data_IF_518219281806
#
_entry.id   IF_518219281806
#
_cell.length_a   1.000
_cell.length_b   1.000
_cell.length_c   1.000
_cell.angle_alpha   90.00
_cell.angle_beta   90.00
_cell.angle_gamma   90.00
#
_symmetry.space_group_name_H-M   'P 1'
#
loop_
_entity.id
_entity.type
_entity.pdbx_description
1 polymer ?
#
# COMPACT_ATOMS: atom_id res chain seq x y z
N UNK A 1 33.65 -4.80 16.69
CA UNK A 1 32.70 -5.59 16.62
C UNK A 1 32.09 -6.71 15.94
N UNK A 2 31.95 -8.12 16.65
CA UNK A 2 31.56 -8.50 15.30
C UNK A 2 30.30 -9.29 15.68
N UNK A 3 29.42 -8.82 14.40
CA UNK A 3 28.24 -8.80 14.60
C UNK A 3 27.64 -10.74 13.63
N UNK A 4 26.74 -11.17 14.76
CA UNK A 4 26.32 -12.79 14.83
C UNK A 4 25.54 -12.70 14.33
N UNK A 5 25.10 -13.19 12.61
CA UNK A 5 23.89 -13.74 12.47
C UNK A 5 22.96 -14.91 13.70
N UNK A 6 21.87 -14.92 13.73
CA UNK A 6 21.02 -15.64 14.34
C UNK A 6 20.66 -16.32 12.80
N UNK A 7 20.95 -17.94 13.54
CA UNK A 7 20.92 -19.19 12.88
C UNK A 7 19.20 -19.52 12.69
N UNK A 8 18.27 -19.58 13.89
CA UNK A 8 17.12 -19.88 14.12
C UNK A 8 16.23 -18.21 13.07
N UNK A 9 17.04 -17.19 12.61
CA UNK A 9 16.36 -15.94 12.23
C UNK A 9 16.96 -15.56 10.66
N UNK A 10 18.07 -16.69 10.16
CA UNK A 10 18.47 -16.41 8.85
C UNK A 10 17.85 -17.48 8.00
N UNK A 11 17.18 -17.11 6.94
CA UNK A 11 16.75 -18.09 5.91
C UNK A 11 17.19 -18.16 4.80
N UNK A 12 17.56 -18.67 4.21
CA UNK A 12 18.34 -18.96 3.12
C UNK A 12 16.88 -18.86 1.90
N UNK A 13 16.42 -18.27 1.02
CA UNK A 13 15.09 -18.35 0.38
C UNK A 13 15.51 -17.93 -1.38
N UNK A 14 14.75 -18.98 -1.99
CA UNK A 14 15.11 -18.97 -3.61
C UNK A 14 13.98 -17.43 -4.11
N UNK A 15 14.66 -16.94 -4.68
CA UNK A 15 14.23 -15.84 -5.50
C UNK A 15 13.08 -15.66 -6.23
N UNK A 16 12.27 -17.14 -6.51
CA UNK A 16 11.19 -17.55 -7.41
C UNK A 16 10.30 -17.30 -6.39
N UNK A 17 10.73 -17.97 -5.34
CA UNK A 17 9.76 -18.37 -4.08
C UNK A 17 9.49 -17.23 -3.52
N UNK A 18 10.27 -15.79 -3.81
CA UNK A 18 10.33 -14.84 -2.82
C UNK A 18 10.50 -14.52 -1.54
N UNK A 19 10.43 -13.61 -1.22
CA UNK A 19 10.65 -13.25 -0.25
C UNK A 19 10.07 -11.67 0.49
N UNK A 20 9.63 -11.33 2.00
CA UNK A 20 9.02 -10.31 2.84
C UNK A 20 10.49 -9.43 2.71
N UNK A 21 10.78 -8.48 2.63
CA UNK A 21 11.91 -7.17 2.75
C UNK A 21 11.48 -5.65 3.33
N UNK A 22 11.36 -5.26 4.53
CA UNK A 22 10.52 -3.59 4.86
C UNK A 22 9.31 -3.63 4.39
N UNK A 23 8.73 -4.29 4.47
CA UNK A 23 7.29 -4.56 4.11
C UNK A 23 6.62 -4.56 2.97
N UNK A 24 7.83 -4.84 1.96
CA UNK A 24 8.11 -5.08 0.62
C UNK A 24 8.04 -6.54 0.34
N UNK A 25 6.90 -7.29 -0.63
CA UNK A 25 7.54 -9.01 -0.84
C UNK A 25 8.56 -8.46 -2.35
N UNK A 26 9.66 -9.45 -2.68
CA UNK A 26 10.47 -9.35 -3.74
C UNK A 26 10.43 -10.63 -4.06
N UNK A 27 10.48 -10.76 -5.59
CA UNK A 27 10.11 -12.07 -6.22
C UNK A 27 10.31 -11.88 -7.72
N UNK A 28 10.94 -12.80 -8.16
CA UNK A 28 11.35 -13.11 -9.52
C UNK A 28 9.58 -13.65 -10.41
N UNK A 29 9.28 -13.12 -11.45
CA UNK A 29 8.43 -13.37 -11.95
C UNK A 29 8.47 -14.09 -13.49
N UNK A 30 8.04 -14.89 -14.04
CA UNK A 30 8.36 -14.84 -15.94
C UNK A 30 6.99 -13.73 -16.17
N UNK A 31 7.51 -13.13 -17.07
CA UNK A 31 6.06 -12.75 -17.92
C UNK A 31 5.57 -13.19 -18.82
N UNK A 32 4.17 -13.15 -18.62
CA UNK A 32 3.55 -13.63 -19.39
C UNK A 32 3.44 -13.23 -21.14
N UNK A 33 3.49 -14.31 -21.78
CA UNK A 33 3.71 -14.32 -23.49
C UNK A 33 5.74 -14.21 -23.84
N UNK A 34 6.17 -14.64 -22.72
CA UNK A 34 7.91 -13.89 -23.00
C UNK A 34 8.68 -15.05 -22.24
N UNK A 35 9.65 -15.53 -22.50
CA UNK A 35 10.82 -16.00 -21.76
C UNK A 35 11.32 -15.27 -20.69
N UNK A 36 11.39 -14.24 -21.12
CA UNK A 36 12.29 -12.99 -19.69
C UNK A 36 11.64 -13.18 -18.19
N UNK A 37 12.23 -12.82 -17.12
CA UNK A 37 12.07 -12.90 -16.31
C UNK A 37 12.47 -11.64 -15.38
N UNK A 38 11.81 -10.88 -14.70
CA UNK A 38 11.67 -9.81 -13.98
C UNK A 38 12.03 -9.99 -12.15
N UNK A 39 12.41 -9.52 -11.52
CA UNK A 39 12.28 -8.92 -10.01
C UNK A 39 11.04 -8.15 -9.87
N UNK A 40 10.25 -8.40 -9.15
CA UNK A 40 9.05 -7.38 -9.24
C UNK A 40 9.13 -7.23 -7.43
N UNK A 41 8.94 -6.17 -7.23
CA UNK A 41 8.65 -5.34 -5.69
C UNK A 41 7.34 -5.09 -5.35
N UNK A 42 6.45 -5.09 -4.49
CA UNK A 42 4.92 -5.23 -4.57
C UNK A 42 5.04 -5.21 -3.11
N UNK A 43 3.67 -4.37 -2.55
CA UNK A 43 3.50 -4.54 -0.84
C UNK A 43 2.80 -5.60 -0.11
N UNK A 44 3.64 -5.95 0.90
CA UNK A 44 3.90 -7.71 1.43
C UNK A 44 2.08 -8.14 2.26
N UNK A 45 1.65 -9.05 2.29
CA UNK A 45 0.61 -9.10 2.64
C UNK A 45 0.19 -8.60 4.53
N UNK A 46 1.33 -8.87 4.84
CA UNK A 46 1.75 -8.25 6.68
C UNK A 46 1.62 -6.77 6.11
N UNK A 47 2.63 -5.82 5.48
CA UNK A 47 2.14 -5.24 5.18
C UNK A 47 0.65 -4.12 4.94
N UNK A 48 -0.12 -4.89 4.18
CA UNK A 48 -1.41 -4.49 3.83
C UNK A 48 -2.42 -4.87 4.89
N UNK A 49 -2.12 -5.99 5.52
CA UNK A 49 -3.04 -6.30 6.46
C UNK A 49 -2.59 -5.56 7.86
N UNK A 50 -1.54 -4.83 7.78
CA UNK A 50 -1.65 -3.96 8.60
C UNK A 50 -1.94 -2.67 8.85
N UNK A 51 -1.95 -2.14 7.19
CA UNK A 51 -2.88 -0.97 7.16
C UNK A 51 -4.09 -0.84 7.23
N UNK A 52 -4.67 -1.88 6.70
CA UNK A 52 -6.14 -2.37 6.90
C UNK A 52 -6.46 -2.28 8.89
N UNK A 53 -5.85 -2.74 9.29
CA UNK A 53 -5.84 -2.66 10.78
C UNK A 53 -5.97 -1.48 11.38
N UNK A 54 -4.82 -0.37 10.78
CA UNK A 54 -5.07 0.90 11.21
C UNK A 54 -6.28 1.51 10.83
N UNK A 55 -6.90 1.57 9.61
CA UNK A 55 -8.08 1.80 8.76
C UNK A 55 -9.56 1.23 9.46
N UNK A 56 -9.17 0.14 9.91
CA UNK A 56 -10.46 -0.52 10.92
C UNK A 56 -10.34 0.26 12.37
N UNK A 57 -9.37 0.19 12.58
CA UNK A 57 -9.32 1.22 14.12
C UNK A 57 -10.01 2.58 14.06
N UNK A 58 -9.43 3.13 13.23
CA UNK A 58 -9.90 4.83 12.56
C UNK A 58 -11.69 4.95 12.65
N UNK A 59 -11.88 3.80 11.84
CA UNK A 59 -13.54 3.38 12.11
C UNK A 59 -14.03 3.31 12.38
N UNK A 60 -13.73 2.17 13.48
CA UNK A 60 -14.24 1.58 14.63
C UNK A 60 -14.47 2.94 16.05
N UNK A 61 -14.08 4.07 15.40
CA UNK A 61 -13.98 4.65 16.91
C UNK A 61 -15.41 5.49 17.13
N UNK A 62 -15.47 6.49 18.16
CA UNK A 62 -17.33 6.62 18.01
C UNK A 62 -17.62 7.55 16.71
N UNK A 63 -19.03 7.69 17.22
CA UNK A 63 -19.80 8.29 15.56
C UNK A 63 -19.92 9.48 16.32
N UNK A 64 -19.89 9.93 17.64
CA UNK A 64 -20.42 11.22 17.70
C UNK A 64 -19.14 12.74 16.78
N UNK A 65 -18.09 11.77 16.82
CA UNK A 65 -16.73 12.99 15.69
C UNK A 65 -17.44 13.26 14.20
N UNK A 66 -17.02 14.36 13.61
CA UNK A 66 -17.58 14.75 12.05
C UNK A 66 -17.25 13.67 11.29
N UNK A 67 -17.28 13.85 9.85
CA UNK A 67 -16.65 12.61 8.71
C UNK A 67 -15.50 13.62 8.45
N UNK A 68 -15.52 15.04 9.10
CA UNK A 68 -14.27 15.92 8.69
C UNK A 68 -12.85 14.85 9.76
N UNK A 69 -12.96 15.29 10.73
CA UNK A 69 -12.16 14.24 11.87
C UNK A 69 -12.24 13.24 11.62
N UNK A 70 -12.52 12.17 11.33
CA UNK A 70 -12.36 10.45 10.90
C UNK A 70 -11.61 10.89 9.54
N UNK A 71 -12.10 11.92 8.39
CA UNK A 71 -10.87 11.83 7.45
C UNK A 71 -9.29 12.54 7.13
N UNK A 72 -9.56 13.38 8.58
CA UNK A 72 -8.19 13.83 9.05
C UNK A 72 -7.10 13.10 10.12
N UNK A 73 -7.60 11.80 10.18
CA UNK A 73 -7.24 11.21 10.86
C UNK A 73 -6.64 9.75 9.89
N UNK A 74 -7.52 9.44 9.22
CA UNK A 74 -7.30 8.55 8.40
C UNK A 74 -6.47 9.03 6.94
N UNK A 75 -6.49 10.31 6.52
CA UNK A 75 -5.78 10.52 5.17
C UNK A 75 -4.37 10.40 5.41
N UNK A 76 -4.08 10.92 7.23
CA UNK A 76 -1.98 10.72 6.63
C UNK A 76 -1.63 9.20 7.09
N UNK A 77 -2.74 8.14 7.25
CA UNK A 77 -2.23 6.85 7.40
C UNK A 77 -2.30 6.41 5.74
N UNK A 78 -3.19 6.65 4.89
CA UNK A 78 -3.11 6.58 3.67
C UNK A 78 -2.18 6.74 2.91
N UNK A 79 -2.10 8.51 2.71
CA UNK A 79 -0.60 9.34 2.23
C UNK A 79 0.59 8.42 2.66
N UNK A 80 0.98 8.01 4.13
CA UNK A 80 2.21 8.01 4.88
C UNK A 80 2.92 6.30 3.88
N UNK A 81 1.48 5.33 3.48
CA UNK A 81 1.80 4.10 3.51
C UNK A 81 1.57 4.14 2.06
N UNK A 82 0.96 4.82 1.27
CA UNK A 82 1.13 4.97 -0.04
C UNK A 82 2.40 5.76 -0.87
N UNK A 83 2.47 6.56 0.15
CA UNK A 83 4.17 7.14 -0.57
C UNK A 83 5.33 6.26 -0.12
N UNK A 84 5.23 5.14 0.31
CA UNK A 84 6.24 4.09 1.31
C UNK A 84 6.27 3.31 0.16
N UNK A 85 5.51 2.56 -0.50
CA UNK A 85 5.03 1.61 -1.35
C UNK A 85 5.05 2.09 -2.85
N UNK A 86 4.78 3.48 -3.22
CA UNK A 86 4.99 3.81 -4.37
C UNK A 86 5.92 3.75 -5.77
N UNK A 87 7.10 3.24 -5.03
CA UNK A 87 8.14 2.70 -5.85
C UNK A 87 8.19 0.83 -6.33
N UNK A 88 6.88 0.29 -5.55
CA UNK A 88 6.80 -1.01 -6.17
C UNK A 88 5.91 -0.78 -7.15
N UNK A 89 5.32 -2.46 -7.39
CA UNK A 89 4.40 -2.74 -8.25
C UNK A 89 3.00 -2.78 -7.91
N UNK A 90 2.47 -1.39 -6.97
CA UNK A 90 1.58 -1.16 -5.88
C UNK A 90 0.24 -1.07 -6.28
N UNK A 91 0.15 -1.18 -7.62
CA UNK A 91 -1.62 -0.11 -8.08
C UNK A 91 -2.42 -1.26 -8.39
N UNK A 92 -2.66 -2.28 -8.56
CA UNK A 92 -3.73 -2.79 -7.79
C UNK A 92 -3.35 -2.95 -6.28
N UNK A 93 -3.07 -3.39 -5.36
CA UNK A 93 -3.05 -3.19 -3.94
C UNK A 93 -3.68 -1.67 -3.57
N UNK A 94 -3.19 -0.34 -4.48
CA UNK A 94 -3.72 0.69 -4.12
C UNK A 94 -5.68 0.70 -4.29
N UNK A 95 -5.85 0.17 -5.72
CA UNK A 95 -7.11 -0.41 -5.43
C UNK A 95 -7.46 -0.52 -5.02
N UNK A 96 -7.07 -1.52 -4.61
CA UNK A 96 -7.88 -2.38 -3.53
C UNK A 96 -8.25 -1.66 -1.51
N UNK A 97 -6.91 -1.05 -1.67
CA UNK A 97 -6.99 0.18 -0.38
C UNK A 97 -8.28 1.25 -0.26
N UNK A 98 -8.02 1.84 -1.62
CA UNK A 98 -8.97 2.78 -1.81
C UNK A 98 -10.45 2.38 -1.17
N UNK A 99 -10.75 1.03 -2.71
CA UNK A 99 -11.81 0.21 -2.37
C UNK A 99 -12.51 -0.41 -0.91
N UNK A 100 -11.78 -0.35 -0.27
CA UNK A 100 -11.59 -1.37 1.32
C UNK A 100 -11.79 -0.05 1.58
N UNK A 101 -10.78 1.29 2.03
CA UNK A 101 -11.42 2.22 2.93
C UNK A 101 -12.87 2.73 2.75
N UNK A 102 -13.08 3.25 1.44
CA UNK A 102 -14.17 3.79 0.87
C UNK A 102 -15.66 3.07 1.77
N UNK A 103 -15.49 1.69 1.72
CA UNK A 103 -16.58 0.76 1.97
C UNK A 103 -16.53 0.67 3.57
N UNK A 104 -15.48 1.49 4.49
CA UNK A 104 -15.22 1.42 6.03
C UNK A 104 -15.60 2.55 6.41
N UNK A 105 -15.59 3.77 5.26
CA UNK A 105 -15.77 4.80 5.65
C UNK A 105 -17.58 4.90 5.50
N UNK A 106 -17.82 4.18 4.21
CA UNK A 106 -19.71 4.17 4.37
C UNK A 106 -19.98 3.68 5.16
N UNK A 107 -19.41 2.22 5.63
CA UNK A 107 -20.19 1.61 7.07
C UNK A 107 -20.24 2.29 8.36
N UNK A 108 -19.29 3.37 8.34
CA UNK A 108 -18.97 4.57 9.50
C UNK A 108 -19.93 5.07 9.23
N UNK A 109 -20.74 6.45 8.25
CA UNK A 109 -21.28 6.79 8.21
C UNK A 109 -22.87 6.39 8.07
N UNK A 110 -23.20 5.01 7.84
CA UNK A 110 -24.62 4.53 7.85
C UNK A 110 -24.52 4.24 8.92
N UNK A 111 -23.64 3.80 10.02
CA UNK A 111 -23.83 3.60 12.10
C UNK A 111 -24.25 4.94 12.50
N UNK A 112 -23.45 5.98 11.91
CA UNK A 112 -23.74 7.34 12.48
C UNK A 112 -25.06 7.74 12.29
N UNK A 113 -25.64 7.59 11.31
CA UNK A 113 -26.97 8.12 10.53
C UNK A 113 -27.77 7.26 10.13
N UNK A 114 -28.72 6.07 11.26
CA UNK A 114 -29.62 4.99 10.75
C UNK A 114 -30.05 5.40 10.58
N UNK A 115 -31.02 6.43 10.74
CA UNK A 115 -32.14 6.72 9.56
C UNK A 115 -31.98 7.21 8.91
N UNK A 116 -31.09 7.70 8.03
CA UNK A 116 -30.81 8.84 6.62
C UNK A 116 -30.86 7.83 5.72
N UNK A 117 -31.50 8.14 4.91
CA UNK A 117 -31.17 7.84 3.47
C UNK A 117 -29.89 7.42 2.76
N UNK A 118 -29.96 6.53 1.72
CA UNK A 118 -28.63 6.50 1.25
C UNK A 118 -28.68 7.88 0.09
N UNK A 119 -29.90 8.31 -0.74
CA UNK A 119 -29.90 9.79 -1.04
C UNK A 119 -29.70 10.85 -0.44
N UNK A 120 -30.02 10.80 0.88
CA UNK A 120 -29.51 11.78 1.76
C UNK A 120 -27.96 12.06 2.25
N UNK A 121 -27.44 11.13 2.44
CA UNK A 121 -26.13 10.97 2.90
C UNK A 121 -25.08 11.21 1.13
N UNK A 122 -25.71 10.35 0.56
CA UNK A 122 -24.80 10.81 -0.70
C UNK A 122 -25.05 11.79 -0.92
N UNK A 123 -26.02 12.67 -0.64
CA UNK A 123 -25.95 14.51 -0.96
C UNK A 123 -25.43 15.22 0.02
N UNK A 124 -25.12 14.49 1.22
CA UNK A 124 -24.39 15.47 2.13
C UNK A 124 -22.94 15.07 2.47
N UNK A 125 -22.50 14.30 2.32
CA UNK A 125 -21.36 13.72 2.38
C UNK A 125 -20.20 13.15 1.45
N UNK A 126 -21.18 12.74 0.37
CA UNK A 126 -20.70 11.85 -1.20
C UNK A 126 -20.36 12.75 -2.43
N UNK A 127 -20.39 14.18 -2.66
CA UNK A 127 -20.42 14.93 -3.53
C UNK A 127 -19.40 13.64 -4.70
N UNK A 128 -20.26 13.42 -6.23
CA UNK A 128 -19.45 12.53 -7.18
C UNK A 128 -19.08 11.04 -6.45
N UNK A 129 -19.52 10.74 -5.66
CA UNK A 129 -19.25 9.21 -4.90
C UNK A 129 -17.95 9.59 -3.52
N UNK A 130 -17.54 10.49 -3.43
CA UNK A 130 -16.15 10.96 -2.63
C UNK A 130 -16.79 11.01 -1.41
N UNK A 131 -15.83 10.70 -0.48
CA UNK A 131 -16.20 10.91 0.97
C UNK A 131 -15.43 12.48 1.33
N UNK A 132 -16.19 13.38 1.47
CA UNK A 132 -15.79 15.02 1.86
C UNK A 132 -16.82 15.46 2.87
N UNK A 133 -16.61 16.15 3.86
CA UNK A 133 -17.24 17.00 4.71
C UNK A 133 -15.96 18.14 4.90
N UNK A 134 -16.74 19.76 4.80
CA UNK A 134 -15.91 20.59 4.89
C UNK A 134 -15.36 20.27 3.39
N UNK A 135 -14.11 20.95 3.31
CA UNK A 135 -12.87 20.94 2.56
C UNK A 135 -12.41 20.02 2.82
N UNK A 136 -12.28 18.87 3.39
CA UNK A 136 -11.62 17.92 4.35
C UNK A 136 -12.07 16.40 3.05
N UNK A 137 -11.50 15.82 1.91
CA UNK A 137 -11.69 14.85 1.09
C UNK A 137 -10.82 13.98 1.46
N UNK A 138 -11.33 12.55 1.67
CA UNK A 138 -10.92 11.18 1.55
C UNK A 138 -9.25 10.99 0.60
N UNK A 139 -8.43 10.59 0.82
CA UNK A 139 -7.42 10.34 0.24
C UNK A 139 -7.54 8.96 -0.43
N UNK A 140 -7.27 8.99 -1.75
CA UNK A 140 -7.48 8.23 -2.68
C UNK A 140 -5.84 7.40 -3.39
N UNK A 141 -5.44 5.95 -2.44
CA UNK A 141 -4.20 5.86 -2.83
C UNK A 141 -4.35 5.13 -4.23
N UNK A 142 -4.84 4.87 -4.98
CA UNK A 142 -4.87 4.94 -6.44
C UNK A 142 -4.84 6.15 -7.59
N UNK A 143 -5.13 7.47 -7.02
CA UNK A 143 -4.40 8.43 -7.50
C UNK A 143 -3.05 8.60 -8.02
N UNK A 144 -2.18 7.94 -6.80
CA UNK A 144 -0.97 8.25 -6.70
C UNK A 144 0.18 7.55 -7.88
N UNK A 145 0.66 8.25 -8.65
CA UNK A 145 1.65 7.97 -9.89
C UNK A 145 2.70 6.63 -9.12
N UNK A 146 2.94 5.69 -9.42
CA UNK A 146 3.48 4.51 -9.18
C UNK A 146 5.06 5.08 -10.29
N UNK A 147 6.13 5.74 -9.22
CA UNK A 147 7.53 5.61 -9.35
C UNK A 147 8.22 4.61 -8.82
N UNK A 148 8.45 3.36 -10.31
CA UNK A 148 9.31 2.53 -9.96
C UNK A 148 10.52 3.09 -10.15
N UNK A 149 11.34 2.35 -9.56
CA UNK A 149 12.88 2.95 -9.18
C UNK A 149 13.21 1.39 -10.14
N UNK A 150 14.12 2.28 -11.54
CA UNK A 150 14.57 0.78 -12.45
C UNK A 150 16.03 0.75 -12.03
N UNK A 151 16.10 -0.36 -12.39
CA UNK A 151 17.54 -1.40 -11.62
C UNK A 151 18.69 -1.01 -12.54
N UNK A 152 19.66 -0.12 -12.41
CA UNK A 152 20.30 -0.01 -13.33
C UNK A 152 21.65 -0.76 -13.30
N UNK A 153 21.72 -1.61 -12.68
CA UNK A 153 22.60 -2.98 -12.37
C UNK A 153 24.10 -2.70 -13.06
N UNK A 154 24.23 -2.65 -14.50
CA UNK A 154 24.87 -1.68 -15.42
C UNK A 154 25.79 -0.44 -15.09
N UNK A 155 25.19 0.30 -13.94
CA UNK A 155 25.66 1.75 -14.19
C UNK A 155 25.97 1.77 -12.64
N UNK A 156 25.64 0.91 -11.65
CA UNK A 156 26.09 1.22 -10.27
C UNK A 156 27.55 0.25 -10.45
N UNK A 157 28.48 0.95 -9.94
CA UNK A 157 30.03 0.32 -9.45
C UNK A 157 29.95 -1.00 -8.29
N UNK A 158 29.78 -1.74 -9.10
CA UNK A 158 30.01 -3.37 -8.02
C UNK A 158 31.55 -3.23 -7.34
N UNK A 159 31.28 -3.70 -6.00
CA UNK A 159 31.98 -3.82 -5.12
C UNK A 159 32.95 -5.25 -5.86
N UNK A 160 32.19 -5.87 -6.30
CA UNK A 160 32.66 -6.99 -6.54
C UNK A 160 33.81 -6.74 -7.87
N UNK A 161 35.00 -7.47 -7.89
CA UNK A 161 36.02 -7.31 -9.39
C UNK A 161 34.79 -8.36 -10.43
N UNK A 162 34.85 -7.79 -11.34
CA UNK A 162 34.16 -7.73 -12.59
C UNK A 162 35.20 -9.13 -13.17
N UNK A 163 34.87 -10.15 -13.18
CA UNK A 163 35.70 -11.17 -13.81
C UNK A 163 35.57 -10.33 -15.23
N UNK A 164 37.22 -10.22 -15.58
CA UNK A 164 37.34 -9.97 -16.87
C UNK A 164 37.49 -11.26 -17.65
N UNK A 165 36.21 -11.11 -18.68
CA UNK A 165 36.13 -12.26 -20.18
C UNK A 165 37.27 -12.35 -20.30
N UNK A 166 38.17 -12.78 -20.12
CA UNK A 166 39.66 -12.94 -21.06
C UNK A 166 38.73 -13.76 -21.69
N UNK A 167 39.25 -13.07 -23.01
CA UNK A 167 38.72 -13.82 -24.19
C UNK A 167 39.94 -14.77 -24.98
#
# INVERSE_FOLDING_TARGET
MGLRLSEEKTKIVHIDEGFDFLGMHIQRHKKLGADRRFVYTYPSRAALAAVKAKVRTACRGTTNQSLSDLLKRLNPILRGWTNYHRHGAASKTFSYLTAFTWRRVWIWLRGKHPKATVKELRRRYLPGWHPQQDEVRMFYPDTVAIVRYRYRGAAIASPWATKDTAA
#
